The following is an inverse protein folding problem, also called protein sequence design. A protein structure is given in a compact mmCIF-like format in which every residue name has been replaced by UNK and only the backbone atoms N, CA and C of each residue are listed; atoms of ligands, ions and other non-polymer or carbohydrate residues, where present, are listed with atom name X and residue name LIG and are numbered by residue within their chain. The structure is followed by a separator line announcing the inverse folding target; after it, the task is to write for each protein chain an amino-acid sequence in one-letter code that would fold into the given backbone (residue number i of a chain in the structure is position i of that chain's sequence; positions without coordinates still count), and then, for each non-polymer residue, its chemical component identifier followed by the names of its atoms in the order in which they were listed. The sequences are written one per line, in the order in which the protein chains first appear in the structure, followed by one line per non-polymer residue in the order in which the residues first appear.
data_IF_134782606366
#
_entry.id   IF_134782606366
#
_cell.length_a   1.000
_cell.length_b   1.000
_cell.length_c   1.000
_cell.angle_alpha   90.00
_cell.angle_beta   90.00
_cell.angle_gamma   90.00
#
_symmetry.space_group_name_H-M   'P 1'
#
loop_
_entity.id
_entity.type
_entity.pdbx_description
1 polymer ?
#
# COMPACT_ATOMS: atom_id res chain seq x y z
N UNK A 1 34.45 -34.75 35.15
CA UNK A 1 34.48 -33.73 33.28
C UNK A 1 33.04 -33.53 33.90
N UNK A 2 32.49 -32.58 34.18
CA UNK A 2 31.06 -32.01 34.10
C UNK A 2 30.51 -31.29 32.99
N UNK A 3 29.56 -31.69 32.44
CA UNK A 3 28.52 -31.23 31.51
C UNK A 3 28.35 -29.84 31.57
N UNK A 4 27.96 -28.92 30.44
CA UNK A 4 27.36 -27.70 30.38
C UNK A 4 26.88 -27.38 28.71
N UNK A 5 25.59 -28.13 28.95
CA UNK A 5 24.91 -27.58 27.41
C UNK A 5 24.34 -26.22 27.63
N UNK A 6 24.63 -25.89 27.25
CA UNK A 6 24.36 -24.51 26.78
C UNK A 6 23.37 -24.22 25.54
N UNK A 7 22.19 -24.68 26.28
CA UNK A 7 20.51 -24.26 25.73
C UNK A 7 20.51 -22.90 25.46
N UNK A 8 21.03 -21.97 24.14
CA UNK A 8 19.82 -20.66 24.10
C UNK A 8 18.52 -21.32 23.55
N UNK A 9 17.74 -20.59 24.40
CA UNK A 9 16.08 -20.77 23.96
C UNK A 9 15.84 -19.50 23.06
N UNK A 10 15.59 -20.01 21.95
CA UNK A 10 14.94 -18.48 21.23
C UNK A 10 14.16 -17.66 22.08
N UNK A 11 14.48 -16.26 21.92
CA UNK A 11 13.61 -15.80 22.32
C UNK A 11 11.97 -15.51 21.30
N UNK A 12 11.12 -16.24 21.89
CA UNK A 12 9.66 -15.87 20.71
C UNK A 12 9.62 -14.51 20.75
N UNK A 13 9.71 -13.92 19.67
CA UNK A 13 8.92 -12.83 19.36
C UNK A 13 7.09 -12.93 18.99
N UNK A 14 6.36 -12.76 19.92
CA UNK A 14 5.24 -12.85 19.33
C UNK A 14 4.77 -12.10 18.88
N UNK A 15 4.41 -11.69 17.54
CA UNK A 15 3.99 -10.64 16.58
C UNK A 15 2.88 -10.45 17.56
N UNK A 16 2.88 -9.11 18.04
CA UNK A 16 1.71 -8.46 18.79
C UNK A 16 0.62 -8.22 16.93
N UNK A 17 -0.45 -9.09 17.01
CA UNK A 17 -1.33 -8.56 15.97
C UNK A 17 -1.29 -7.13 16.24
N UNK A 18 -0.67 -6.07 15.47
CA UNK A 18 -1.33 -4.93 14.98
C UNK A 18 -2.34 -5.01 14.46
N UNK A 19 -3.53 -4.55 15.29
CA UNK A 19 -4.99 -4.95 14.41
C UNK A 19 -5.03 -3.82 13.93
N UNK A 20 -4.45 -4.40 12.56
CA UNK A 20 -5.10 -3.82 11.48
C UNK A 20 -6.63 -3.48 11.52
N UNK A 21 -7.06 -2.77 12.04
CA UNK A 21 -8.82 -2.69 11.61
C UNK A 21 -9.05 -2.85 10.05
N UNK A 22 -9.64 -3.50 9.88
CA UNK A 22 -10.54 -3.73 7.99
C UNK A 22 -11.02 -2.38 8.54
N UNK A 23 -10.21 -1.61 6.83
CA UNK A 23 -10.20 -0.34 6.62
C UNK A 23 -11.78 -0.06 6.61
N UNK A 24 -11.64 1.21 7.15
CA UNK A 24 -13.83 1.58 6.75
C UNK A 24 -13.89 1.89 5.76
N UNK A 25 -13.01 2.63 4.75
CA UNK A 25 -13.01 3.10 3.15
C UNK A 25 -11.99 2.55 2.58
N UNK A 26 -11.96 2.62 1.36
CA UNK A 26 -11.13 2.11 0.43
C UNK A 26 -11.09 3.19 -0.60
N UNK A 27 -9.43 3.85 -0.94
CA UNK A 27 -9.63 4.44 -1.77
C UNK A 27 -8.87 4.20 -2.89
N UNK A 28 -9.82 4.61 -4.34
CA UNK A 28 -9.69 4.03 -5.82
C UNK A 28 -9.18 5.49 -6.65
N UNK A 29 -7.58 5.18 -6.72
CA UNK A 29 -6.88 6.21 -7.64
C UNK A 29 -7.31 5.84 -9.23
N UNK A 30 -7.63 6.63 -10.08
CA UNK A 30 -8.08 6.02 -11.03
C UNK A 30 -7.03 6.95 -12.19
N UNK A 31 -6.91 7.16 -13.18
CA UNK A 31 -5.73 7.72 -13.97
C UNK A 31 -5.99 7.07 -15.56
N UNK A 32 -5.58 7.86 -16.52
CA UNK A 32 -5.60 7.72 -17.58
C UNK A 32 -3.75 7.68 -18.24
N UNK A 33 -3.43 6.54 -18.56
CA UNK A 33 -2.46 5.81 -18.65
C UNK A 33 -1.72 7.51 -20.45
N UNK A 34 -0.84 8.46 -20.35
CA UNK A 34 -1.08 9.19 -21.20
C UNK A 34 -0.07 8.58 -22.45
N UNK A 35 0.63 7.61 -21.89
CA UNK A 35 1.56 7.01 -23.47
C UNK A 35 0.56 6.27 -24.07
N UNK A 36 -0.49 5.26 -23.76
CA UNK A 36 -1.72 4.59 -24.67
C UNK A 36 -2.72 4.78 -24.60
N UNK A 37 -3.14 5.86 -23.55
CA UNK A 37 -4.63 6.17 -23.42
C UNK A 37 -5.52 4.89 -22.60
N UNK A 38 -4.94 3.99 -21.85
CA UNK A 38 -6.07 3.13 -21.24
C UNK A 38 -6.43 3.68 -19.75
N UNK A 39 -7.33 3.70 -19.15
CA UNK A 39 -7.71 4.13 -17.68
C UNK A 39 -7.07 2.70 -17.22
N UNK A 40 -6.36 3.18 -15.99
CA UNK A 40 -5.56 2.76 -15.09
C UNK A 40 -6.73 2.76 -13.29
N UNK A 41 -7.17 1.55 -12.76
CA UNK A 41 -7.92 1.57 -11.42
C UNK A 41 -7.51 0.92 -10.68
N UNK A 42 -6.49 1.41 -9.70
CA UNK A 42 -6.03 0.62 -8.12
C UNK A 42 -6.88 1.08 -7.29
N UNK A 43 -6.98 0.73 -6.41
CA UNK A 43 -7.63 0.02 -4.85
C UNK A 43 -6.95 0.25 -3.72
N UNK A 44 -7.13 1.32 -2.65
CA UNK A 44 -5.81 1.14 -1.64
C UNK A 44 -6.86 1.47 -0.25
N UNK A 45 -5.89 0.94 1.27
CA UNK A 45 -6.77 1.26 2.64
C UNK A 45 -6.41 2.12 2.77
N UNK A 46 -5.43 3.03 2.38
CA UNK A 46 -5.52 4.42 2.54
C UNK A 46 -5.28 5.25 1.29
N UNK A 47 -5.74 6.81 1.59
CA UNK A 47 -5.27 7.95 1.05
C UNK A 47 -3.45 7.88 0.55
N UNK A 48 -3.31 7.61 1.32
CA UNK A 48 -1.18 8.32 1.12
C UNK A 48 -0.98 7.06 0.18
N UNK A 49 -1.37 5.41 0.37
CA UNK A 49 -1.10 4.38 -0.69
C UNK A 49 -1.73 4.61 -2.15
N UNK A 50 -2.92 4.93 -2.14
CA UNK A 50 -3.26 5.79 -3.57
C UNK A 50 -2.73 6.90 -4.40
N UNK A 51 -2.06 8.11 -3.60
CA UNK A 51 -1.00 9.25 -4.08
C UNK A 51 0.35 8.15 -4.22
N UNK A 52 1.22 7.67 -3.05
CA UNK A 52 1.90 6.43 -3.70
C UNK A 52 2.35 6.11 -5.09
N UNK A 53 0.97 5.47 -4.87
CA UNK A 53 1.27 4.63 -6.62
C UNK A 53 0.78 5.37 -7.59
N UNK A 54 0.03 6.64 -7.41
CA UNK A 54 0.20 7.46 -8.62
C UNK A 54 1.32 8.47 -8.71
N UNK A 55 1.81 8.54 -7.77
CA UNK A 55 3.55 8.71 -7.74
C UNK A 55 4.66 7.85 -8.51
N UNK A 56 4.63 6.37 -8.45
CA UNK A 56 4.51 5.41 -9.09
C UNK A 56 4.60 5.52 -10.39
N UNK A 57 3.43 5.75 -10.81
CA UNK A 57 2.91 5.85 -11.99
C UNK A 57 3.37 6.93 -13.42
N UNK A 58 3.16 8.13 -12.55
CA UNK A 58 3.84 9.26 -12.56
C UNK A 58 5.56 9.41 -13.07
N UNK A 59 6.65 8.66 -12.04
CA UNK A 59 7.82 8.17 -12.65
C UNK A 59 7.61 7.15 -13.53
N UNK A 60 7.38 6.11 -13.86
CA UNK A 60 7.32 5.14 -14.92
C UNK A 60 6.77 5.58 -16.30
N UNK A 61 6.18 6.77 -16.32
CA UNK A 61 5.78 7.65 -17.63
C UNK A 61 6.38 9.13 -17.66
N UNK A 62 7.75 9.12 -16.75
CA UNK A 62 8.59 10.58 -16.99
C UNK A 62 7.54 11.46 -17.07
N UNK A 63 6.87 11.64 -16.37
CA UNK A 63 5.73 12.63 -16.04
C UNK A 63 5.75 13.69 -14.83
N UNK A 64 5.42 14.72 -14.98
CA UNK A 64 5.41 15.56 -13.76
C UNK A 64 3.38 14.60 -13.12
N UNK A 65 3.38 14.78 -11.32
CA UNK A 65 2.42 14.34 -11.06
C UNK A 65 1.23 14.80 -11.10
N UNK A 66 1.78 16.13 -11.46
CA UNK A 66 0.41 17.04 -11.61
C UNK A 66 -0.53 17.36 -12.82
N UNK A 67 0.48 16.59 -13.90
CA UNK A 67 0.32 16.26 -15.65
C UNK A 67 -0.32 15.30 -15.29
N UNK A 68 -0.81 14.27 -14.60
CA UNK A 68 -1.30 12.83 -14.35
C UNK A 68 -2.65 13.45 -14.30
N UNK A 69 -3.84 13.54 -14.76
CA UNK A 69 -5.43 13.92 -14.70
C UNK A 69 -5.82 12.44 -13.92
N UNK A 70 -5.43 12.59 -12.88
CA UNK A 70 -5.89 11.37 -12.02
C UNK A 70 -7.10 11.69 -11.03
N UNK A 71 -7.51 11.18 -10.54
CA UNK A 71 -8.53 10.84 -9.45
C UNK A 71 -8.45 9.96 -8.23
N UNK A 72 -8.92 10.46 -7.18
CA UNK A 72 -8.98 9.91 -5.81
C UNK A 72 -10.66 9.69 -5.32
N UNK A 73 -10.45 8.59 -5.46
CA UNK A 73 -12.07 8.47 -4.98
C UNK A 73 -11.93 7.77 -3.24
N UNK A 74 -12.39 7.93 -2.33
CA UNK A 74 -13.11 7.99 -1.10
C UNK A 74 -14.38 7.00 -1.21
N UNK A 75 -14.26 5.85 -1.17
CA UNK A 75 -15.54 4.76 -0.79
C UNK A 75 -15.67 4.29 0.23
N UNK A 76 -17.07 3.91 0.80
CA UNK A 76 -16.69 3.50 2.21
C UNK A 76 -17.27 2.14 2.20
N UNK A 77 -16.70 1.07 2.74
CA UNK A 77 -16.62 -0.19 2.93
C UNK A 77 -18.03 -0.48 3.24
N UNK A 78 -19.11 -0.98 2.55
CA UNK A 78 -20.52 -1.48 2.64
C UNK A 78 -20.24 -2.30 4.51
N UNK A 79 -20.55 -2.54 5.41
CA UNK A 79 -20.47 -3.11 6.55
C UNK A 79 -21.21 -4.39 6.18
#
# INVERSE_FOLDING_TARGET
MTDVTSSTEPESVEPTPTAIGSPEHVYVAIVVNPNAGNQIVTAHRSRDGADAQLDELAATWEISRDLLEAEILELPLLA
#
